data_IF_275604338178
#
_entry.id   IF_275604338178
#
_cell.length_a   1.000
_cell.length_b   1.000
_cell.length_c   1.000
_cell.angle_alpha   90.00
_cell.angle_beta   90.00
_cell.angle_gamma   90.00
#
_symmetry.space_group_name_H-M   'P 1'
#
loop_
_entity.id
_entity.type
_entity.pdbx_description
1 polymer ?
#
# COMPACT_ATOMS: atom_id res chain seq x y z
N UNK A 1 -11.00 -17.76 -1.87
CA UNK A 1 -11.76 -16.50 -1.54
C UNK A 1 -11.34 -15.25 -1.92
N UNK A 2 -11.72 -14.26 -2.46
CA UNK A 2 -10.63 -12.91 -2.10
C UNK A 2 -11.81 -12.08 -1.37
N UNK A 3 -11.80 -11.63 -0.25
CA UNK A 3 -11.57 -10.78 0.70
C UNK A 3 -11.41 -8.96 -0.09
N UNK A 4 -12.81 -8.05 -0.44
CA UNK A 4 -12.26 -6.68 -0.31
C UNK A 4 -12.59 -5.83 0.66
N UNK A 5 -11.60 -5.70 1.64
CA UNK A 5 -11.55 -4.52 3.00
C UNK A 5 -11.90 -3.71 2.71
N UNK A 6 -12.51 -2.81 3.91
CA UNK A 6 -12.76 -1.60 3.84
C UNK A 6 -11.74 -0.52 3.64
N UNK A 7 -12.04 -0.05 2.34
CA UNK A 7 -10.87 1.15 2.12
C UNK A 7 -10.51 2.28 2.95
N UNK A 8 -9.60 1.94 3.69
CA UNK A 8 -9.09 2.67 5.02
C UNK A 8 -7.25 1.65 5.31
N UNK A 9 -6.34 2.63 5.26
CA UNK A 9 -4.81 2.15 5.69
C UNK A 9 -4.58 2.15 7.42
N UNK A 10 -5.66 2.58 8.01
CA UNK A 10 -5.24 2.61 9.54
C UNK A 10 -6.13 1.41 10.36
N UNK A 11 -7.45 1.31 10.44
CA UNK A 11 -8.10 0.17 11.06
C UNK A 11 -7.94 -1.08 10.41
N UNK A 12 -7.76 -1.23 9.04
CA UNK A 12 -7.42 -2.74 8.97
C UNK A 12 -6.47 -3.70 9.09
N UNK A 13 -4.67 -2.38 9.67
CA UNK A 13 -4.37 -3.22 9.85
C UNK A 13 -3.91 -3.74 10.92
N UNK A 14 -4.66 -3.68 11.85
CA UNK A 14 -5.30 -4.02 13.53
C UNK A 14 -5.95 -5.64 13.85
N UNK A 15 -6.23 -6.02 12.64
CA UNK A 15 -7.65 -6.95 12.55
C UNK A 15 -6.95 -7.92 11.09
N UNK A 16 -6.58 -9.78 11.72
CA UNK A 16 -6.71 -10.39 11.13
C UNK A 16 -8.06 -11.02 10.52
N UNK A 17 -8.54 -11.28 9.72
CA UNK A 17 -9.62 -11.97 9.44
C UNK A 17 -9.39 -13.35 9.01
N UNK A 18 -8.34 -13.89 9.26
CA UNK A 18 -8.03 -15.73 9.06
C UNK A 18 -7.82 -16.08 7.87
N UNK A 19 -7.25 -14.51 7.00
CA UNK A 19 -6.89 -14.92 5.55
C UNK A 19 -5.11 -15.75 5.51
N UNK A 20 -4.78 -16.40 4.28
CA UNK A 20 -3.66 -17.08 4.09
C UNK A 20 -2.37 -15.64 3.74
N UNK A 21 -3.14 -14.52 3.21
CA UNK A 21 -2.08 -13.75 2.53
C UNK A 21 -2.89 -12.12 2.50
N UNK A 22 -1.98 -11.33 2.59
CA UNK A 22 -2.57 -10.02 2.67
C UNK A 22 -1.80 -8.95 1.74
N UNK A 23 -2.51 -8.30 1.05
CA UNK A 23 -2.46 -7.27 -0.30
C UNK A 23 -2.54 -5.67 0.18
N UNK A 24 -1.75 -4.69 -0.26
CA UNK A 24 -1.87 -3.53 -0.07
C UNK A 24 -2.39 -3.41 -1.44
N UNK A 25 -2.93 -2.77 -1.72
CA UNK A 25 -2.99 -1.96 -2.84
C UNK A 25 -2.86 -0.46 -2.69
N UNK A 26 -2.32 0.26 -3.38
CA UNK A 26 -2.09 1.79 -3.42
C UNK A 26 -1.90 2.66 -5.01
N UNK A 27 -2.65 3.52 -5.01
CA UNK A 27 -2.41 4.19 -6.40
C UNK A 27 -2.03 5.00 -6.36
N UNK A 28 -1.42 5.28 -7.77
CA UNK A 28 -0.12 6.55 -8.02
C UNK A 28 -0.59 7.86 -7.42
N UNK A 29 -1.81 8.23 -7.61
CA UNK A 29 -2.72 9.55 -7.34
C UNK A 29 -2.58 10.10 -6.16
N UNK A 30 -2.90 8.55 -5.01
CA UNK A 30 -2.44 8.13 -3.38
C UNK A 30 -1.25 9.16 -2.97
N UNK A 31 -0.12 9.35 -3.72
CA UNK A 31 1.35 9.75 -3.60
C UNK A 31 2.05 8.85 -3.00
N UNK A 32 3.37 8.97 -3.37
CA UNK A 32 4.75 7.71 -2.93
C UNK A 32 4.96 7.73 -1.40
N UNK A 33 4.43 8.59 -0.47
CA UNK A 33 4.59 8.98 0.85
C UNK A 33 3.57 7.93 1.48
N UNK A 34 2.65 7.27 1.12
CA UNK A 34 1.92 6.40 2.00
C UNK A 34 2.71 5.51 2.81
N UNK A 35 3.67 4.64 2.20
CA UNK A 35 4.04 3.87 3.07
C UNK A 35 5.24 4.31 4.53
N UNK A 36 5.83 5.20 4.46
CA UNK A 36 6.26 6.08 5.39
C UNK A 36 5.05 6.68 6.35
N UNK A 37 3.70 7.24 5.81
CA UNK A 37 2.59 7.64 6.12
C UNK A 37 2.24 6.47 7.46
N UNK A 38 2.02 5.45 6.52
CA UNK A 38 1.32 4.12 7.50
C UNK A 38 1.88 3.31 7.62
N UNK A 39 3.03 3.17 8.09
CA UNK A 39 3.85 1.79 8.20
C UNK A 39 3.00 0.20 8.63
N UNK A 40 2.18 0.44 9.28
CA UNK A 40 1.65 -1.18 9.81
C UNK A 40 1.19 -1.39 8.67
N UNK A 41 0.63 -1.03 8.20
CA UNK A 41 -0.96 -1.85 7.00
C UNK A 41 0.76 -2.24 5.57
N UNK A 42 1.57 -1.71 5.64
CA UNK A 42 2.85 -1.92 4.07
C UNK A 42 3.59 -2.53 4.67
N UNK A 43 4.35 -2.73 6.45
CA UNK A 43 5.28 -4.02 6.50
C UNK A 43 4.33 -5.32 6.94
N UNK A 44 3.11 -5.20 7.27
CA UNK A 44 2.42 -6.73 7.67
C UNK A 44 1.55 -6.86 5.65
N UNK A 45 1.95 -6.39 5.06
CA UNK A 45 1.90 -7.22 3.90
C UNK A 45 2.83 -7.79 3.18
N UNK A 46 1.98 -9.43 2.28
CA UNK A 46 3.14 -9.99 2.00
C UNK A 46 2.92 -9.94 0.79
N UNK A 47 2.27 -8.71 0.08
CA UNK A 47 2.81 -8.04 -1.21
C UNK A 47 2.66 -6.61 -1.33
N UNK A 48 2.66 -5.96 -1.82
CA UNK A 48 1.72 -4.13 -2.18
C UNK A 48 2.07 -4.04 -3.55
N UNK A 49 0.51 -3.79 -4.24
CA UNK A 49 0.50 -3.15 -5.48
C UNK A 49 0.32 -2.02 -5.79
N UNK A 50 1.56 -1.35 -6.41
CA UNK A 50 1.42 0.11 -7.02
C UNK A 50 0.29 0.16 -8.24
N UNK A 51 -0.56 0.60 -8.13
CA UNK A 51 -2.17 0.31 -9.25
C UNK A 51 -2.05 1.92 -9.77
N UNK A 52 -2.35 2.22 -11.15
CA UNK A 52 -2.86 3.30 -12.22
C UNK A 52 -1.39 4.01 -12.68
N UNK A 53 -0.10 2.91 -12.73
CA UNK A 53 1.17 3.05 -13.26
C UNK A 53 0.81 3.96 -14.80
N UNK A 54 -0.72 3.53 -15.46
CA UNK A 54 -0.69 4.40 -16.45
C UNK A 54 -0.66 6.24 -16.56
N UNK A 55 -1.27 6.57 -15.51
CA UNK A 55 -0.81 7.91 -14.62
C UNK A 55 0.50 8.45 -14.31
N UNK A 56 1.44 7.77 -13.95
CA UNK A 56 2.69 8.02 -14.26
C UNK A 56 3.00 9.40 -14.59
N UNK A 57 3.17 9.71 -16.06
CA UNK A 57 3.58 10.77 -16.98
C UNK A 57 2.94 12.06 -16.41
N UNK A 58 1.80 12.10 -15.17
CA UNK A 58 0.96 12.78 -15.15
C UNK A 58 0.77 13.23 -13.88
N UNK A 59 1.37 12.46 -12.53
CA UNK A 59 1.25 12.84 -11.58
C UNK A 59 2.87 12.75 -10.92
N UNK A 60 3.01 13.20 -9.84
CA UNK A 60 4.45 13.70 -9.07
C UNK A 60 4.23 12.67 -8.02
N UNK A 61 5.06 11.38 -8.74
CA UNK A 61 5.29 10.39 -7.89
C UNK A 61 6.44 9.60 -7.98
N UNK A 62 7.32 9.53 -6.51
CA UNK A 62 8.88 8.48 -7.09
C UNK A 62 8.55 7.69 -6.34
N UNK A 63 8.77 6.12 -7.18
CA UNK A 63 9.05 4.93 -7.15
C UNK A 63 9.92 4.69 -5.97
N UNK A 64 11.38 4.87 -6.24
CA UNK A 64 12.21 5.01 -5.48
C UNK A 64 12.09 5.21 -3.63
N UNK A 65 11.31 6.44 -4.07
CA UNK A 65 10.65 6.91 -2.58
C UNK A 65 9.50 6.10 -1.98
N UNK A 66 8.65 5.95 -2.57
CA UNK A 66 7.57 4.78 -2.10
C UNK A 66 8.07 3.44 -1.93
N UNK A 67 9.30 2.21 -1.78
CA UNK A 67 9.84 1.64 -1.89
C UNK A 67 10.86 1.66 -1.08
N UNK A 68 12.17 2.98 -0.53
CA UNK A 68 12.73 2.81 0.27
C UNK A 68 13.00 2.98 1.86
N UNK A 69 11.26 3.11 1.98
CA UNK A 69 11.12 3.61 3.50
C UNK A 69 11.31 2.05 4.74
N UNK A 70 11.32 0.95 3.62
CA UNK A 70 12.00 -0.40 4.80
C UNK A 70 13.27 -0.27 5.22
N UNK A 71 14.29 0.85 4.93
CA UNK A 71 15.50 0.58 5.45
C UNK A 71 15.74 1.47 6.82
N UNK A 72 14.79 2.43 7.03
CA UNK A 72 15.41 2.97 8.10
C UNK A 72 14.74 2.24 9.63
#
# INVERSE_FOLDING_TARGET
LLIENVGNLICPSEFTLGEHKRVVISSLPEGDDKPIKYPLIFIDADAVIINKMDLLPHVDFDIATFWNWQIL
#
